data_IF_270546918082
#
_entry.id   IF_270546918082
#
_cell.length_a   1.000
_cell.length_b   1.000
_cell.length_c   1.000
_cell.angle_alpha   90.00
_cell.angle_beta   90.00
_cell.angle_gamma   90.00
#
_symmetry.space_group_name_H-M   'P 1'
#
loop_
_entity.id
_entity.type
_entity.pdbx_description
1 polymer ?
#
# COMPACT_ATOMS: atom_id res chain seq x y z
N UNK A 1 -7.53 -12.60 10.93
CA UNK A 1 -7.65 -13.43 10.08
C UNK A 1 -6.43 -14.80 11.27
N UNK A 2 -7.49 -15.44 11.49
CA UNK A 2 -6.48 -16.53 12.06
C UNK A 2 -4.77 -17.17 11.98
N UNK A 3 -4.11 -16.13 12.29
CA UNK A 3 -2.83 -16.13 12.16
C UNK A 3 -2.11 -17.54 12.32
N UNK A 4 -2.76 -18.23 13.54
CA UNK A 4 -2.18 -19.40 13.86
C UNK A 4 -3.13 -20.71 12.71
N UNK A 5 -4.06 -20.83 11.94
CA UNK A 5 -4.17 -21.87 10.68
C UNK A 5 -3.26 -21.31 9.95
N UNK A 6 -2.76 -20.04 9.46
CA UNK A 6 -1.80 -20.05 8.22
C UNK A 6 -0.32 -20.61 8.83
N UNK A 7 0.06 -20.03 9.74
CA UNK A 7 1.20 -21.27 10.57
C UNK A 7 1.02 -22.83 10.36
N UNK A 8 -0.12 -23.01 10.71
CA UNK A 8 -0.67 -24.82 10.79
C UNK A 8 -0.45 -25.14 9.43
N UNK A 9 -1.32 -24.33 8.80
CA UNK A 9 -0.86 -24.58 6.97
C UNK A 9 0.07 -24.47 6.93
N UNK A 10 0.98 -23.94 6.99
CA UNK A 10 2.54 -23.56 6.28
C UNK A 10 3.11 -24.76 6.55
N UNK A 11 3.25 -25.06 8.15
CA UNK A 11 3.92 -26.39 8.76
C UNK A 11 3.67 -27.68 8.58
N UNK A 12 2.30 -28.25 8.14
CA UNK A 12 1.90 -29.15 7.16
C UNK A 12 2.25 -29.31 5.23
N UNK A 13 2.33 -27.88 5.31
CA UNK A 13 2.75 -27.99 3.89
C UNK A 13 4.50 -28.55 3.70
N UNK A 14 5.29 -27.53 4.24
CA UNK A 14 6.28 -27.98 4.82
C UNK A 14 7.05 -30.00 4.96
N UNK A 15 5.79 -30.13 6.01
CA UNK A 15 6.10 -31.34 6.03
C UNK A 15 5.96 -32.11 5.33
N UNK A 16 4.91 -32.22 4.21
CA UNK A 16 4.55 -32.59 3.07
C UNK A 16 5.87 -32.40 1.71
N UNK A 17 6.60 -31.11 1.73
CA UNK A 17 7.59 -31.08 1.15
C UNK A 17 8.51 -32.11 1.16
N UNK A 18 9.32 -31.76 2.30
CA UNK A 18 10.07 -32.67 3.09
C UNK A 18 9.88 -34.27 3.26
N UNK A 19 8.41 -34.75 3.62
CA UNK A 19 8.50 -36.34 2.72
C UNK A 19 8.26 -36.61 1.51
N UNK A 20 8.17 -35.58 0.54
CA UNK A 20 8.35 -35.75 -1.00
C UNK A 20 8.72 -35.20 -1.71
N UNK A 21 10.37 -35.24 -1.24
CA UNK A 21 11.33 -34.83 -2.18
C UNK A 21 11.54 -35.08 -3.91
N UNK A 22 10.62 -34.46 -4.35
CA UNK A 22 10.12 -35.14 -5.82
C UNK A 22 11.44 -35.02 -6.98
N UNK A 23 12.28 -35.91 -6.62
CA UNK A 23 13.68 -35.68 -7.39
C UNK A 23 13.56 -36.89 -8.36
N UNK A 24 13.75 -36.49 -9.79
CA UNK A 24 13.76 -37.41 -10.71
C UNK A 24 14.79 -38.57 -10.60
N UNK A 25 15.87 -38.41 -9.48
CA UNK A 25 16.78 -39.13 -9.31
C UNK A 25 16.42 -40.45 -8.51
N UNK A 26 15.69 -39.85 -7.25
CA UNK A 26 14.67 -40.67 -6.14
C UNK A 26 13.89 -41.50 -6.64
N UNK A 27 13.17 -40.94 -7.77
CA UNK A 27 12.36 -41.88 -8.34
C UNK A 27 12.61 -43.06 -9.46
N UNK A 28 13.99 -42.74 -10.18
CA UNK A 28 14.20 -43.86 -10.66
C UNK A 28 15.07 -44.49 -10.19
N UNK A 29 15.70 -44.49 -9.07
CA UNK A 29 16.22 -45.01 -7.76
C UNK A 29 15.44 -46.77 -7.62
N UNK A 30 13.97 -47.19 -7.83
CA UNK A 30 13.77 -48.37 -8.02
C UNK A 30 13.72 -49.05 -9.21
N UNK A 31 13.59 -48.35 -10.36
CA UNK A 31 13.37 -48.99 -11.40
C UNK A 31 14.83 -49.16 -11.85
N UNK A 32 15.83 -48.10 -11.61
CA UNK A 32 17.27 -49.32 -11.77
C UNK A 32 17.99 -50.40 -11.01
N UNK A 33 17.23 -50.07 -9.65
CA UNK A 33 17.68 -51.27 -9.02
C UNK A 33 16.86 -52.88 -8.59
N UNK A 34 15.63 -52.58 -9.50
CA UNK A 34 15.14 -53.83 -10.35
C UNK A 34 15.33 -54.86 -10.73
N UNK A 35 16.88 -53.88 -12.17
CA UNK A 35 17.54 -55.03 -12.63
C UNK A 35 18.04 -55.96 -11.72
N UNK A 36 17.80 -57.14 -12.42
CA UNK A 36 19.06 -58.30 -11.72
C UNK A 36 20.18 -58.18 -12.01
N UNK A 37 21.24 -57.20 -10.85
CA UNK A 37 22.63 -57.92 -10.89
C UNK A 37 23.21 -58.66 -11.00
N UNK A 38 22.94 -59.45 -12.07
CA UNK A 38 24.09 -60.90 -12.25
C UNK A 38 25.45 -60.54 -12.75
N UNK A 39 25.81 -61.14 -10.65
CA UNK A 39 27.15 -61.24 -10.56
C UNK A 39 28.18 -62.09 -10.86
N UNK A 40 28.15 -62.15 -12.56
CA UNK A 40 28.99 -63.28 -13.27
C UNK A 40 29.38 -61.51 -14.54
N UNK A 41 29.85 -61.09 -13.93
CA UNK A 41 30.86 -59.84 -14.44
C UNK A 41 32.04 -60.54 -15.74
N UNK A 42 31.96 -61.62 -16.83
CA UNK A 42 33.12 -61.55 -17.54
C UNK A 42 33.35 -60.30 -18.07
N UNK A 43 34.94 -60.01 -17.94
CA UNK A 43 35.54 -59.10 -17.72
C UNK A 43 35.85 -58.85 -19.34
N UNK A 44 34.78 -58.58 -20.03
CA UNK A 44 35.23 -58.23 -21.63
C UNK A 44 34.13 -57.27 -22.42
N UNK A 45 33.40 -56.66 -21.37
CA UNK A 45 32.41 -55.42 -21.77
C UNK A 45 32.33 -54.25 -22.22
N UNK A 46 32.50 -53.35 -23.26
CA UNK A 46 32.99 -51.76 -22.88
C UNK A 46 32.41 -51.51 -22.71
N UNK A 47 31.86 -51.81 -21.35
CA UNK A 47 30.33 -51.16 -20.81
C UNK A 47 30.43 -50.27 -19.70
N UNK A 48 31.77 -50.19 -19.22
CA UNK A 48 31.86 -49.58 -17.96
C UNK A 48 31.80 -47.90 -17.71
N UNK A 49 31.89 -47.52 -18.88
CA UNK A 49 31.72 -46.00 -19.27
C UNK A 49 30.53 -45.02 -18.83
N UNK A 50 30.16 -45.40 -17.01
CA UNK A 50 29.39 -44.59 -16.42
C UNK A 50 29.30 -44.98 -15.12
N UNK A 51 29.75 -44.91 -14.31
CA UNK A 51 29.94 -45.10 -13.03
C UNK A 51 29.62 -43.62 -11.96
N UNK A 52 29.06 -42.67 -12.69
CA UNK A 52 29.40 -41.40 -11.98
C UNK A 52 27.55 -41.52 -12.56
N UNK A 53 26.89 -41.55 -11.04
CA UNK A 53 25.32 -41.36 -11.30
C UNK A 53 24.48 -40.25 -12.54
N UNK A 54 23.58 -40.93 -13.14
CA UNK A 54 22.89 -40.56 -13.97
C UNK A 54 22.18 -39.29 -13.64
N UNK A 55 23.06 -38.26 -14.57
CA UNK A 55 22.72 -36.72 -15.02
C UNK A 55 21.91 -36.74 -15.85
N UNK A 56 20.55 -36.05 -16.08
CA UNK A 56 19.80 -35.75 -16.97
C UNK A 56 20.41 -35.66 -18.22
N UNK A 57 22.02 -35.21 -18.40
CA UNK A 57 22.46 -34.51 -19.56
C UNK A 57 23.37 -35.92 -19.95
N UNK A 58 23.69 -36.53 -18.92
CA UNK A 58 24.87 -37.80 -18.98
C UNK A 58 23.61 -38.79 -19.62
N UNK A 59 22.55 -38.79 -19.63
CA UNK A 59 21.59 -39.80 -20.20
C UNK A 59 21.08 -40.10 -21.45
N UNK A 60 20.99 -38.68 -22.32
CA UNK A 60 21.06 -38.43 -23.51
C UNK A 60 21.92 -39.31 -24.57
N UNK A 61 23.48 -38.68 -23.50
CA UNK A 61 24.53 -39.08 -24.35
C UNK A 61 24.51 -40.67 -24.34
N UNK A 62 24.19 -41.30 -23.16
CA UNK A 62 24.28 -42.71 -23.05
C UNK A 62 23.51 -43.61 -23.96
N UNK A 63 22.13 -42.88 -24.44
CA UNK A 63 21.15 -43.03 -24.97
C UNK A 63 21.79 -43.35 -26.47
N UNK A 64 22.51 -41.77 -27.06
CA UNK A 64 23.19 -42.11 -27.84
C UNK A 64 23.97 -43.20 -28.54
N UNK A 65 25.33 -43.17 -27.72
CA UNK A 65 26.36 -44.33 -27.57
C UNK A 65 25.52 -45.95 -27.28
N UNK A 66 24.83 -46.01 -26.50
CA UNK A 66 23.62 -47.39 -26.65
C UNK A 66 23.33 -47.58 -28.30
N UNK A 67 22.57 -46.74 -28.86
CA UNK A 67 21.79 -46.62 -30.00
C UNK A 67 22.28 -47.52 -31.11
N UNK A 68 23.82 -46.32 -31.23
CA UNK A 68 25.06 -46.71 -32.08
C UNK A 68 25.50 -48.22 -31.64
N UNK A 69 25.98 -48.60 -30.49
CA UNK A 69 26.50 -49.86 -30.47
C UNK A 69 25.51 -50.56 -30.65
N UNK A 70 24.06 -50.90 -30.46
CA UNK A 70 23.48 -51.73 -30.56
C UNK A 70 23.15 -52.22 -31.77
N UNK A 71 22.86 -50.92 -32.76
CA UNK A 71 22.52 -50.56 -34.39
C UNK A 71 23.95 -51.69 -34.96
N UNK A 72 25.42 -51.51 -34.23
CA UNK A 72 26.47 -52.10 -34.95
C UNK A 72 26.65 -53.24 -34.26
N UNK A 73 26.17 -53.93 -33.30
CA UNK A 73 26.04 -55.37 -32.64
C UNK A 73 25.02 -56.17 -33.40
N UNK A 74 24.14 -55.61 -33.93
CA UNK A 74 22.73 -56.06 -34.91
C UNK A 74 23.40 -56.31 -36.08
N UNK A 75 24.06 -55.25 -36.93
CA UNK A 75 24.79 -55.79 -38.14
C UNK A 75 25.97 -57.04 -37.93
N UNK A 76 26.69 -57.03 -37.06
CA UNK A 76 27.55 -58.15 -37.21
C UNK A 76 26.72 -59.52 -36.57
N UNK A 77 26.02 -59.37 -35.54
CA UNK A 77 24.71 -60.93 -35.42
C UNK A 77 24.33 -60.59 -36.91
N UNK A 78 23.54 -60.17 -36.96
CA UNK A 78 23.23 -60.96 -38.36
C UNK A 78 23.70 -61.29 -39.55
N UNK A 79 24.78 -60.36 -39.46
CA UNK A 79 26.05 -60.93 -40.62
C UNK A 79 26.84 -62.15 -40.34
N UNK A 80 26.87 -62.46 -39.18
CA UNK A 80 27.24 -63.97 -38.41
C UNK A 80 26.55 -64.80 -38.71
N UNK A 81 25.79 -64.73 -38.34
CA UNK A 81 24.04 -66.03 -38.41
C UNK A 81 23.75 -66.08 -39.86
N UNK A 82 23.91 -65.34 -40.71
CA UNK A 82 23.55 -65.43 -42.25
C UNK A 82 24.81 -65.98 -42.63
N UNK A 83 26.21 -65.77 -42.44
CA UNK A 83 27.57 -66.57 -42.85
C UNK A 83 27.20 -67.66 -42.38
N UNK A 84 27.18 -68.02 -40.78
CA UNK A 84 27.34 -69.23 -40.51
C UNK A 84 25.85 -70.00 -41.37
N UNK A 85 24.49 -69.78 -41.15
CA UNK A 85 23.79 -70.29 -41.93
C UNK A 85 23.73 -70.46 -43.36
N UNK A 86 24.37 -69.77 -43.88
CA UNK A 86 24.87 -70.44 -45.33
C UNK A 86 26.06 -71.13 -45.54
N UNK A 87 26.83 -71.28 -45.00
CA UNK A 87 28.22 -72.30 -44.24
C UNK A 87 27.23 -73.48 -44.40
N UNK A 88 26.41 -73.86 -43.30
CA UNK A 88 26.01 -74.92 -42.60
C UNK A 88 24.75 -75.25 -43.75
N UNK A 89 23.92 -74.91 -44.40
CA UNK A 89 23.40 -74.57 -45.65
C UNK A 89 24.45 -75.65 -46.74
N UNK A 90 25.78 -74.89 -47.48
CA UNK A 90 26.08 -75.46 -48.18
C UNK A 90 26.99 -76.97 -47.52
N UNK A 91 27.44 -76.86 -46.67
CA UNK A 91 28.30 -77.87 -45.73
C UNK A 91 27.51 -79.19 -45.08
N UNK A 92 26.44 -79.30 -44.96
CA UNK A 92 25.27 -79.54 -44.12
C UNK A 92 24.90 -80.88 -44.83
N UNK A 93 24.79 -82.00 -44.46
CA UNK A 93 24.25 -83.07 -45.35
C UNK A 93 23.36 -83.71 -44.29
N UNK A 94 21.98 -83.42 -44.78
CA UNK A 94 21.56 -83.06 -46.23
C UNK A 94 20.95 -81.68 -46.30
N UNK A 95 21.74 -81.05 -47.53
CA UNK A 95 21.18 -80.08 -47.56
C UNK A 95 20.07 -79.15 -46.97
N UNK A 96 20.03 -77.99 -46.51
CA UNK A 96 19.34 -77.53 -46.01
C UNK A 96 18.54 -76.41 -47.32
N UNK A 97 17.85 -77.22 -47.88
CA UNK A 97 16.70 -76.53 -48.76
C UNK A 97 15.39 -75.47 -48.54
N UNK A 98 15.57 -75.15 -48.21
CA UNK A 98 14.35 -73.84 -47.67
C UNK A 98 13.28 -74.11 -48.98
N UNK A 99 11.76 -74.72 -48.71
CA UNK A 99 11.04 -75.18 -49.35
C UNK A 99 10.31 -73.50 -49.52
N UNK A 100 9.38 -73.68 -50.71
CA UNK A 100 8.41 -72.39 -50.74
C UNK A 100 7.45 -72.15 -50.11
N UNK A 101 7.15 -73.50 -49.64
CA UNK A 101 5.78 -73.67 -48.68
C UNK A 101 6.58 -72.78 -47.46
N UNK A 102 7.55 -73.22 -46.98
CA UNK A 102 8.33 -72.86 -45.74
C UNK A 102 7.76 -71.48 -45.88
N UNK A 103 9.05 -70.76 -46.88
CA UNK A 103 9.07 -69.19 -47.03
C UNK A 103 7.35 -68.55 -46.76
N UNK A 104 6.19 -69.44 -47.63
CA UNK A 104 5.19 -68.70 -46.96
C UNK A 104 4.51 -69.14 -45.60
N UNK A 105 4.90 -69.96 -44.85
CA UNK A 105 4.36 -69.78 -43.66
C UNK A 105 5.30 -68.88 -42.84
N UNK A 106 6.53 -68.66 -43.01
CA UNK A 106 7.91 -67.56 -42.51
C UNK A 106 6.85 -66.04 -42.53
N UNK A 107 6.87 -65.98 -44.04
CA UNK A 107 6.00 -64.74 -44.31
C UNK A 107 4.61 -64.31 -43.68
N UNK A 108 4.06 -65.61 -43.41
CA UNK A 108 2.64 -65.20 -42.62
C UNK A 108 2.76 -64.82 -40.79
N UNK A 109 4.05 -65.88 -40.86
CA UNK A 109 3.95 -65.15 -39.15
C UNK A 109 4.53 -64.21 -38.57
N UNK A 110 5.54 -63.72 -39.90
CA UNK A 110 6.51 -61.90 -40.13
C UNK A 110 4.59 -61.14 -39.93
N UNK A 111 3.98 -61.28 -40.88
CA UNK A 111 3.12 -60.35 -40.82
C UNK A 111 1.74 -60.50 -39.48
N UNK A 112 1.69 -61.53 -39.02
CA UNK A 112 0.94 -61.79 -38.01
C UNK A 112 1.79 -60.57 -36.73
N UNK A 113 3.27 -60.89 -36.52
CA UNK A 113 4.30 -60.32 -35.38
C UNK A 113 4.97 -58.81 -35.96
N UNK A 114 4.22 -58.64 -37.09
CA UNK A 114 4.54 -57.29 -37.71
C UNK A 114 3.58 -56.29 -36.93
N UNK A 115 2.29 -56.93 -37.35
CA UNK A 115 1.19 -56.31 -36.85
C UNK A 115 0.87 -55.99 -35.46
N UNK A 116 1.46 -57.10 -34.47
CA UNK A 116 1.67 -57.07 -33.21
C UNK A 116 2.54 -55.90 -33.26
N UNK A 117 3.78 -55.72 -33.45
CA UNK A 117 4.71 -54.82 -33.46
C UNK A 117 4.52 -53.70 -33.32
N UNK A 118 3.61 -53.24 -34.55
CA UNK A 118 3.11 -51.96 -35.10
C UNK A 118 1.61 -51.59 -34.02
N UNK A 119 0.80 -52.55 -33.50
CA UNK A 119 0.31 -52.04 -32.69
C UNK A 119 0.79 -51.81 -31.05
N UNK A 120 1.99 -52.11 -30.44
CA UNK A 120 2.49 -51.97 -29.66
C UNK A 120 2.99 -50.88 -29.72
N UNK A 121 3.92 -50.54 -30.96
CA UNK A 121 4.51 -49.30 -31.06
C UNK A 121 3.37 -48.34 -30.81
N UNK A 122 2.19 -48.17 -31.25
CA UNK A 122 1.17 -47.09 -31.35
C UNK A 122 0.91 -46.85 -29.62
N UNK A 123 0.50 -48.16 -29.01
CA UNK A 123 0.23 -47.70 -27.42
C UNK A 123 1.80 -47.25 -26.77
N UNK A 124 2.89 -47.76 -27.03
CA UNK A 124 3.64 -47.01 -26.11
C UNK A 124 3.56 -45.50 -26.77
N UNK A 125 3.91 -44.98 -28.06
CA UNK A 125 3.64 -43.76 -28.64
C UNK A 125 2.87 -42.95 -27.58
N UNK A 126 1.40 -43.41 -27.81
CA UNK A 126 0.41 -42.57 -27.26
C UNK A 126 0.61 -42.75 -25.40
N UNK A 127 1.04 -43.50 -24.99
CA UNK A 127 1.16 -43.99 -23.47
C UNK A 127 2.51 -42.69 -23.53
N UNK A 128 3.86 -42.39 -24.25
CA UNK A 128 4.62 -41.10 -24.31
C UNK A 128 4.07 -40.03 -24.15
N UNK A 129 3.17 -39.59 -25.19
CA UNK A 129 2.48 -38.40 -24.69
C UNK A 129 1.76 -37.90 -24.29
N UNK A 130 0.75 -39.19 -23.20
CA UNK A 130 0.08 -39.02 -21.85
C UNK A 130 1.10 -38.63 -20.79
N UNK A 131 2.55 -39.11 -20.81
CA UNK A 131 3.31 -39.02 -19.79
C UNK A 131 3.99 -37.26 -19.96
N UNK A 132 4.05 -37.11 -21.43
CA UNK A 132 4.65 -35.60 -21.64
C UNK A 132 3.39 -34.47 -21.07
N UNK A 133 2.16 -34.95 -20.97
CA UNK A 133 0.98 -33.97 -20.89
C UNK A 133 0.87 -33.70 -19.55
N UNK A 134 0.76 -34.88 -19.07
CA UNK A 134 0.89 -35.38 -17.28
C UNK A 134 2.22 -34.56 -16.52
N UNK A 135 3.16 -34.86 -17.09
CA UNK A 135 4.65 -34.31 -16.95
C UNK A 135 4.63 -32.37 -16.67
N UNK A 136 4.07 -32.15 -18.28
CA UNK A 136 3.94 -30.53 -17.98
C UNK A 136 2.92 -30.35 -17.11
N UNK A 137 1.97 -30.73 -17.20
CA UNK A 137 0.78 -30.26 -15.98
C UNK A 137 1.35 -30.30 -14.81
N UNK A 138 1.65 -31.09 -14.37
CA UNK A 138 2.45 -31.73 -12.97
C UNK A 138 3.41 -30.67 -12.60
N UNK A 139 4.46 -29.87 -13.58
CA UNK A 139 4.82 -28.69 -13.28
C UNK A 139 4.80 -27.68 -13.14
N UNK A 140 3.67 -26.94 -13.92
CA UNK A 140 2.95 -25.94 -13.94
C UNK A 140 2.18 -26.21 -12.40
N UNK A 141 1.60 -27.10 -11.98
CA UNK A 141 0.64 -27.46 -10.80
C UNK A 141 1.93 -27.15 -9.61
N UNK A 142 3.28 -27.80 -9.72
CA UNK A 142 4.24 -27.43 -8.79
C UNK A 142 4.62 -25.96 -8.48
N UNK A 143 4.98 -25.35 -9.57
CA UNK A 143 5.70 -24.07 -9.80
C UNK A 143 4.18 -22.93 -9.22
N UNK A 144 2.78 -23.47 -9.55
CA UNK A 144 2.12 -22.63 -8.63
C UNK A 144 1.59 -23.17 -7.10
N UNK A 145 1.64 -24.36 -6.61
CA UNK A 145 2.13 -23.90 -5.39
C UNK A 145 3.23 -23.77 -4.61
N UNK A 146 4.24 -23.67 -5.08
CA UNK A 146 5.86 -22.91 -4.84
C UNK A 146 5.52 -21.57 -4.57
N UNK A 147 4.67 -21.04 -5.98
CA UNK A 147 4.22 -19.06 -5.57
C UNK A 147 3.34 -19.28 -4.42
N UNK A 148 2.20 -19.96 -3.95
CA UNK A 148 0.99 -19.84 -3.40
C UNK A 148 2.01 -19.98 -2.20
N UNK A 149 3.09 -20.98 -2.03
CA UNK A 149 3.73 -21.54 -0.27
C UNK A 149 4.44 -20.24 -0.31
N UNK A 150 5.60 -19.15 -1.07
CA UNK A 150 5.82 -18.13 -0.89
C UNK A 150 5.03 -16.91 -0.80
N UNK A 151 3.77 -16.83 -1.09
CA UNK A 151 2.70 -15.82 -0.80
C UNK A 151 1.75 -15.88 0.81
N UNK A 152 2.00 -17.12 0.76
CA UNK A 152 1.87 -17.71 2.16
C UNK A 152 2.75 -17.46 3.15
N UNK A 153 4.07 -17.60 3.33
CA UNK A 153 4.77 -17.24 4.30
C UNK A 153 4.88 -15.82 4.58
N UNK A 154 4.65 -14.76 3.18
CA UNK A 154 4.47 -13.53 3.66
C UNK A 154 3.20 -12.34 4.09
N UNK A 155 2.14 -13.29 4.39
CA UNK A 155 1.39 -13.04 4.85
C UNK A 155 1.41 -12.85 6.04
N UNK A 156 1.50 -13.70 6.97
CA UNK A 156 1.67 -13.45 8.18
C UNK A 156 2.38 -12.09 8.74
N UNK A 157 3.79 -12.14 8.53
CA UNK A 157 4.42 -10.63 8.94
C UNK A 157 3.71 -9.83 8.44
N UNK A 158 3.09 -9.39 7.04
CA UNK A 158 2.53 -8.37 6.67
C UNK A 158 0.94 -8.23 7.71
N UNK A 159 0.56 -9.06 8.13
CA UNK A 159 -0.81 -8.67 9.11
C UNK A 159 -0.43 -8.38 10.37
N UNK A 160 0.69 -8.92 11.16
CA UNK A 160 1.35 -7.93 12.16
C UNK A 160 1.76 -6.88 12.07
N UNK A 161 2.63 -6.20 10.89
CA UNK A 161 2.62 -5.36 10.23
C UNK A 161 1.64 -4.14 10.34
N UNK A 162 0.34 -4.52 9.57
CA UNK A 162 -0.99 -3.97 9.54
C UNK A 162 -1.80 -3.58 10.81
N UNK A 163 -1.36 -4.94 11.84
CA UNK A 163 -2.00 -4.51 13.04
C UNK A 163 -1.44 -3.89 13.85
N UNK A 164 -0.02 -3.80 13.77
CA UNK A 164 0.70 -2.90 14.88
C UNK A 164 0.53 -1.16 13.35
N UNK A 165 0.23 -1.10 12.65
CA UNK A 165 -0.14 0.52 11.97
C UNK A 165 -1.19 0.56 12.46
N UNK A 166 -2.65 -0.30 12.79
CA UNK A 166 -3.70 0.49 13.07
C UNK A 166 -4.00 0.29 14.81
N UNK A 167 -3.29 -0.13 15.61
CA UNK A 167 -2.60 -0.07 17.03
C UNK A 167 -2.52 1.55 17.14
N UNK A 168 -0.79 1.65 16.47
CA UNK A 168 -0.37 2.95 16.66
C UNK A 168 -1.84 3.94 15.71
N UNK A 169 -2.38 3.75 14.86
CA UNK A 169 -3.37 5.11 14.20
C UNK A 169 -4.64 5.40 15.55
N UNK A 170 -4.79 4.04 16.10
CA UNK A 170 -5.77 4.19 17.32
C UNK A 170 -5.55 5.08 18.02
N UNK A 171 -3.98 4.90 18.87
CA UNK A 171 -3.44 5.24 19.74
C UNK A 171 -3.25 7.00 19.07
N UNK A 172 -3.03 7.46 18.18
CA UNK A 172 -2.82 8.68 18.09
C UNK A 172 -3.92 9.30 17.55
N UNK A 173 -5.02 9.30 17.49
CA UNK A 173 -6.65 9.04 17.69
C UNK A 173 -7.30 9.37 19.11
N UNK A 174 -6.80 8.19 19.66
CA UNK A 174 -7.00 8.35 21.37
C UNK A 174 -6.01 9.96 21.63
N UNK A 175 -5.37 10.54 21.33
CA UNK A 175 -4.62 11.47 22.00
C UNK A 175 -5.36 12.76 22.74
N UNK A 176 -5.04 12.90 23.50
CA UNK A 176 -6.12 13.69 24.21
C UNK A 176 -5.94 15.26 23.80
N UNK A 177 -5.33 15.79 22.67
CA UNK A 177 -4.85 16.98 22.61
C UNK A 177 -5.95 16.78 20.97
N UNK A 178 -6.37 15.94 20.18
CA UNK A 178 -6.59 16.09 19.40
C UNK A 178 -7.80 16.57 19.71
N UNK A 179 -8.47 17.81 18.12
CA UNK A 179 -9.86 18.53 18.40
C UNK A 179 -11.03 17.29 18.09
N UNK A 180 -11.97 16.75 18.79
CA UNK A 180 -12.79 16.38 18.98
C UNK A 180 -13.59 16.00 17.17
N UNK A 181 -13.78 17.29 16.76
CA UNK A 181 -14.54 17.28 15.60
C UNK A 181 -13.48 16.52 14.05
N UNK A 182 -11.74 16.73 14.20
CA UNK A 182 -11.48 15.86 13.61
C UNK A 182 -11.39 14.10 13.57
N UNK A 183 -12.12 13.73 14.71
CA UNK A 183 -11.86 12.34 15.12
C UNK A 183 -13.10 11.67 15.12
N UNK A 184 -13.97 12.58 13.94
CA UNK A 184 -15.63 11.90 13.64
C UNK A 184 -15.74 11.30 12.33
N UNK A 185 -16.39 9.85 12.46
CA UNK A 185 -16.80 9.11 11.56
C UNK A 185 -16.82 9.84 10.16
N UNK A 186 -16.60 9.76 8.49
CA UNK A 186 -16.64 10.31 7.28
C UNK A 186 -18.24 10.86 7.55
N UNK A 187 -19.33 9.98 7.49
CA UNK A 187 -20.66 10.45 7.92
C UNK A 187 -21.01 12.01 8.56
N UNK A 188 -20.67 11.99 9.88
CA UNK A 188 -20.62 12.90 10.53
C UNK A 188 -19.72 14.64 9.86
N UNK A 189 -18.11 13.63 9.83
CA UNK A 189 -17.22 15.11 9.03
C UNK A 189 -18.39 15.70 7.87
N UNK A 190 -18.89 14.71 6.72
CA UNK A 190 -19.73 15.37 5.91
C UNK A 190 -20.81 15.99 6.12
N UNK A 191 -21.44 15.52 7.26
CA UNK A 191 -23.05 16.57 7.95
C UNK A 191 -21.92 17.95 8.33
N UNK A 192 -21.20 18.17 8.90
CA UNK A 192 -20.79 18.99 9.68
C UNK A 192 -19.90 20.10 8.46
N UNK A 193 -19.49 19.52 7.88
CA UNK A 193 -18.89 20.37 6.61
C UNK A 193 -20.84 20.47 6.05
N UNK A 194 -21.45 20.63 6.01
CA UNK A 194 -23.02 21.05 5.21
C UNK A 194 -23.22 21.69 5.90
N UNK A 195 -23.33 21.35 7.50
CA UNK A 195 -23.96 22.56 8.31
C UNK A 195 -23.08 23.93 8.20
N UNK A 196 -21.59 24.00 8.38
CA UNK A 196 -20.75 24.80 8.33
C UNK A 196 -20.58 25.46 6.93
N UNK A 197 -21.02 25.08 5.87
CA UNK A 197 -21.69 25.60 4.27
C UNK A 197 -22.51 26.90 4.64
N UNK A 198 -23.73 25.80 5.19
CA UNK A 198 -24.66 26.77 5.53
C UNK A 198 -24.76 27.96 6.15
N UNK A 199 -24.19 27.89 7.24
CA UNK A 199 -23.73 28.88 8.40
C UNK A 199 -22.94 30.03 7.39
N UNK A 200 -21.44 29.54 6.63
CA UNK A 200 -20.85 30.51 6.34
C UNK A 200 -21.64 30.90 5.04
N UNK A 201 -23.00 30.69 4.37
CA UNK A 201 -23.77 31.46 3.15
C UNK A 201 -24.72 32.16 4.31
N UNK A 202 -25.21 32.10 5.21
CA UNK A 202 -25.72 32.56 5.84
C UNK A 202 -25.22 34.44 6.19
N UNK A 203 -23.65 33.83 6.72
CA UNK A 203 -22.84 34.77 7.25
C UNK A 203 -22.50 35.27 6.13
N UNK A 204 -22.66 35.37 4.96
CA UNK A 204 -21.70 35.84 3.74
C UNK A 204 -23.35 36.68 3.13
N UNK A 205 -24.55 35.90 3.16
CA UNK A 205 -25.72 37.03 2.88
C UNK A 205 -25.90 38.31 3.90
N UNK A 206 -26.04 37.95 5.08
CA UNK A 206 -25.59 38.79 6.27
C UNK A 206 -24.62 39.97 6.14
N UNK A 207 -23.26 39.57 5.48
CA UNK A 207 -22.46 40.63 5.54
C UNK A 207 -22.79 41.46 3.99
N UNK A 208 -23.30 41.17 3.38
CA UNK A 208 -23.43 41.39 1.81
C UNK A 208 -24.82 42.46 1.81
N UNK A 209 -25.57 42.58 2.74
CA UNK A 209 -26.70 43.10 3.28
C UNK A 209 -26.52 44.09 4.53
N UNK A 210 -25.05 44.09 4.99
CA UNK A 210 -24.69 44.60 6.00
C UNK A 210 -23.68 45.93 4.93
N UNK A 211 -23.26 45.54 4.26
CA UNK A 211 -22.00 45.98 3.34
C UNK A 211 -22.72 47.18 2.08
N UNK A 212 -24.56 46.56 1.82
CA UNK A 212 -25.85 47.66 1.12
C UNK A 212 -25.85 48.66 1.92
N UNK A 213 -26.07 48.74 3.92
CA UNK A 213 -26.73 49.51 4.42
C UNK A 213 -25.63 50.44 4.64
N UNK A 214 -24.11 49.69 4.67
CA UNK A 214 -22.98 50.74 5.82
C UNK A 214 -22.89 51.94 5.04
N UNK A 215 -23.10 52.53 3.55
CA UNK A 215 -22.89 53.39 2.57
C UNK A 215 -24.24 54.59 3.20
N UNK A 216 -25.41 53.85 2.94
CA UNK A 216 -26.38 54.76 3.52
C UNK A 216 -26.32 55.57 5.05
N UNK A 217 -26.37 54.31 5.51
CA UNK A 217 -26.06 54.94 7.46
C UNK A 217 -24.78 55.90 7.10
N UNK A 218 -23.60 55.47 6.79
CA UNK A 218 -22.26 56.47 6.57
C UNK A 218 -23.08 57.58 6.01
N UNK A 219 -23.29 57.99 4.96
CA UNK A 219 -24.38 59.43 4.26
C UNK A 219 -25.15 59.38 5.36
N UNK A 220 -26.11 59.09 6.07
CA UNK A 220 -26.47 59.63 7.32
C UNK A 220 -26.08 59.82 8.17
N UNK A 221 -24.76 59.46 8.57
CA UNK A 221 -24.30 59.87 10.07
C UNK A 221 -23.54 61.66 9.49
N UNK A 222 -22.84 61.71 8.08
CA UNK A 222 -22.25 62.57 7.34
C UNK A 222 -23.27 63.69 7.59
N UNK A 223 -24.28 63.59 7.04
CA UNK A 223 -25.97 64.71 6.76
C UNK A 223 -26.32 65.21 8.48
N UNK A 224 -26.03 63.78 9.37
CA UNK A 224 -26.15 64.74 10.85
C UNK A 224 -25.03 65.42 11.39
N UNK A 225 -23.96 64.69 11.32
CA UNK A 225 -22.81 65.83 11.60
C UNK A 225 -22.95 67.08 10.97
N UNK A 226 -23.01 67.62 9.70
CA UNK A 226 -23.02 68.34 9.11
C UNK A 226 -24.31 69.18 9.44
N UNK A 227 -25.17 68.86 10.19
CA UNK A 227 -26.41 69.34 10.77
C UNK A 227 -26.37 70.13 11.98
N UNK A 228 -25.12 68.99 12.64
CA UNK A 228 -24.87 69.43 14.20
C UNK A 228 -23.64 70.64 14.40
N UNK A 229 -22.87 70.45 13.40
CA UNK A 229 -21.77 71.58 13.44
C UNK A 229 -22.77 72.88 13.47
N UNK A 230 -23.60 73.49 12.66
CA UNK A 230 -24.08 75.02 13.22
C UNK A 230 -24.31 75.30 14.60
N UNK A 231 -25.53 74.05 15.02
CA UNK A 231 -26.07 73.70 16.09
C UNK A 231 -25.02 73.70 17.10
N UNK A 232 -23.87 73.27 17.16
CA UNK A 232 -22.77 73.39 18.84
C UNK A 232 -22.39 74.65 17.97
N UNK A 233 -22.11 75.52 17.32
CA UNK A 233 -21.33 77.00 16.73
C UNK A 233 -22.83 77.93 17.40
N UNK A 234 -24.12 77.70 17.16
CA UNK A 234 -25.01 78.60 17.87
C UNK A 234 -24.96 77.92 19.56
N UNK A 235 -24.98 76.83 19.97
CA UNK A 235 -24.36 76.84 21.46
C UNK A 235 -23.61 77.47 21.87
N UNK A 236 -22.30 77.17 21.35
CA UNK A 236 -20.91 77.58 21.91
C UNK A 236 -21.05 79.83 21.78
N UNK A 237 -21.61 79.90 20.50
CA UNK A 237 -22.01 81.29 20.85
C UNK A 237 -23.52 81.75 21.91
N UNK A 238 -24.19 80.95 22.01
CA UNK A 238 -25.23 81.23 22.73
C UNK A 238 -24.87 81.35 24.39
N UNK A 239 -23.67 80.09 24.53
CA UNK A 239 -23.30 80.15 25.84
C UNK A 239 -21.90 81.08 26.17
N UNK A 240 -21.22 81.42 25.27
CA UNK A 240 -20.37 82.47 25.02
C UNK A 240 -21.27 83.81 25.63
N UNK A 241 -22.63 83.98 24.86
CA UNK A 241 -23.50 85.00 25.33
C UNK A 241 -23.82 85.42 26.90
N UNK A 242 -24.32 84.07 27.02
CA UNK A 242 -24.70 84.23 28.28
C UNK A 242 -23.64 84.18 29.36
N UNK A 243 -22.33 84.03 29.29
CA UNK A 243 -21.47 84.20 30.07
C UNK A 243 -21.17 85.05 30.31
N UNK A 244 -20.64 86.13 29.29
CA UNK A 244 -21.20 87.55 28.95
C UNK A 244 -21.85 88.41 29.55
N UNK A 245 -22.82 87.61 29.46
CA UNK A 245 -24.21 89.09 29.85
C UNK A 245 -24.13 88.20 31.79
N UNK A 246 -23.90 87.52 32.05
CA UNK A 246 -23.35 87.00 33.61
C UNK A 246 -22.43 87.68 34.04
N UNK A 247 -21.24 87.64 33.30
CA UNK A 247 -20.11 88.71 33.80
C UNK A 247 -20.54 90.27 33.67
N UNK A 248 -21.22 90.72 32.83
CA UNK A 248 -21.40 91.91 32.87
C UNK A 248 -22.32 92.74 34.11
N UNK A 249 -23.35 91.49 34.09
CA UNK A 249 -24.54 91.06 35.24
C UNK A 249 -23.44 91.42 36.52
N UNK A 250 -22.33 90.90 36.91
CA UNK A 250 -21.48 90.29 38.01
C UNK A 250 -20.29 91.80 38.39
N UNK A 251 -20.04 92.42 36.85
CA UNK A 251 -19.20 93.57 37.23
C UNK A 251 -20.16 94.62 37.49
N UNK A 252 -21.61 94.77 37.00
CA UNK A 252 -22.68 95.90 37.39
C UNK A 252 -23.18 95.77 38.80
N UNK A 253 -23.20 94.30 39.07
CA UNK A 253 -23.45 94.72 40.60
C UNK A 253 -21.39 94.64 41.83
N UNK A 254 -20.87 94.17 40.92
CA UNK A 254 -19.62 94.14 41.94
C UNK A 254 -19.30 95.65 42.03
N UNK A 255 -19.43 96.38 40.82
CA UNK A 255 -19.23 98.05 41.50
C UNK A 255 -19.64 98.67 42.61
N UNK A 256 -20.89 98.41 43.08
CA UNK A 256 -21.10 99.04 44.52
C UNK A 256 -20.41 98.61 45.61
N UNK A 257 -19.92 97.58 45.25
CA UNK A 257 -19.05 96.67 46.73
C UNK A 257 -17.95 97.54 46.70
N UNK A 258 -17.08 97.35 45.47
CA UNK A 258 -16.00 98.32 45.62
C UNK A 258 -16.10 99.75 45.81
N UNK A 259 -16.76 100.39 45.89
CA UNK A 259 -17.01 101.81 45.94
C UNK A 259 -17.48 102.03 47.29
N UNK A 260 -18.21 101.04 47.97
CA UNK A 260 -18.30 100.92 49.73
C UNK A 260 -17.66 100.48 50.19
N UNK A 261 -16.00 99.33 49.89
CA UNK A 261 -15.04 98.71 50.35
C UNK A 261 -14.06 100.32 50.54
N UNK A 262 -13.77 100.94 49.30
CA UNK A 262 -13.10 101.99 48.82
C UNK A 262 -13.11 103.31 50.01
N UNK A 263 -14.81 103.73 49.85
CA UNK A 263 -15.50 104.55 51.12
C UNK A 263 -15.14 104.08 52.58
N UNK A 264 -15.07 102.78 52.28
CA UNK A 264 -15.07 102.61 53.93
C UNK A 264 -13.44 102.13 54.33
N UNK A 265 -12.37 102.26 53.33
CA UNK A 265 -11.01 102.52 53.74
C UNK A 265 -10.12 103.96 54.11
N UNK A 266 -11.43 104.75 53.06
CA UNK A 266 -10.84 106.34 53.17
C UNK A 266 -11.90 106.46 54.63
N UNK A 267 -13.21 105.98 55.26
CA UNK A 267 -13.06 105.84 56.30
C UNK A 267 -12.53 106.07 57.33
N UNK A 268 -11.97 104.84 57.93
CA UNK A 268 -10.53 104.30 58.72
C UNK A 268 -9.40 105.01 58.36
N UNK A 269 -9.04 105.20 57.27
CA UNK A 269 -8.04 106.25 57.01
C UNK A 269 -8.13 107.71 57.94
N UNK A 270 -9.62 108.37 57.59
CA UNK A 270 -9.53 109.61 57.95
C UNK A 270 -9.68 109.18 59.99
N UNK A 271 -10.22 108.38 60.32
CA UNK A 271 -10.30 107.83 61.31
C UNK A 271 -8.96 107.68 62.13
N UNK A 272 -8.16 107.05 61.66
CA UNK A 272 -6.67 107.01 62.01
C UNK A 272 -6.06 108.12 62.07
N UNK A 273 -6.27 109.40 61.15
CA UNK A 273 -5.26 110.67 61.30
C UNK A 273 -6.50 110.98 62.47
N UNK A 274 -7.22 111.02 62.37
CA UNK A 274 -7.75 111.55 63.92
C UNK A 274 -7.54 111.52 64.88
N UNK A 275 -7.47 110.40 65.34
CA UNK A 275 -7.05 109.63 66.51
C UNK A 275 -5.33 109.81 66.45
N UNK A 276 -4.56 110.25 65.58
CA UNK A 276 -3.50 111.07 65.89
C UNK A 276 -3.28 112.33 65.91
N UNK A 277 -4.01 112.96 65.53
CA UNK A 277 -3.92 114.36 65.47
C UNK A 277 -4.34 114.42 66.99
N UNK A 278 -4.85 114.35 67.53
CA UNK A 278 -5.94 114.79 69.05
C UNK A 278 -5.52 114.03 70.07
N UNK A 279 -4.21 113.44 69.90
CA UNK A 279 -3.77 112.69 71.43
C UNK A 279 -4.73 112.18 72.90
N UNK A 280 -5.51 111.88 72.16
CA UNK A 280 -6.66 111.08 72.79
C UNK A 280 -6.08 109.33 73.72
N UNK A 281 -5.80 109.64 74.97
CA UNK A 281 -5.82 108.86 75.85
C UNK A 281 -7.52 108.32 76.00
N UNK A 282 -8.13 107.00 75.88
CA UNK A 282 -8.88 106.52 76.46
C UNK A 282 -9.68 105.57 75.95
N UNK A 283 -9.48 104.17 76.60
CA UNK A 283 -10.21 103.99 77.95
C UNK A 283 -11.56 103.23 77.35
N UNK A 284 -11.92 101.76 77.23
CA UNK A 284 -13.45 101.40 76.94
C UNK A 284 -12.58 100.55 75.87
#
# INVERSE_FOLDING_TARGET
MDTAKIEAALGRLEELQSNHDVSIIKLSEPITSSAPQDVRQRASDASNASLDGPTPSSLEADLAHYTELFSKLRFSYVEQVTKEKFIRAIVGDPPLIVTMQENLELEKENAAVKSELKTLKLEVADMVTELEEKGRQLSRRYENVQLETAKLREIPDKATELEARIEELRAEQEYPGSKPHLNLPLAKTQELISRRKREQQELARELEALQSKAPRKRKEADRLKAELQPLEVKRHNSMSAAREAQRRKEAALGGVADDLEQRARWWRASESVLKQALDIKGSG
#
